data_IF_542360679047
#
_entry.id   IF_542360679047
#
_cell.length_a   1.000
_cell.length_b   1.000
_cell.length_c   1.000
_cell.angle_alpha   90.00
_cell.angle_beta   90.00
_cell.angle_gamma   90.00
#
_symmetry.space_group_name_H-M   'P 1'
#
loop_
_entity.id
_entity.type
_entity.pdbx_description
1 polymer ?
#
# COMPACT_ATOMS: atom_id res chain seq x y z
N UNK A 1 -34.66 14.32 18.63
CA UNK A 1 -33.45 14.67 18.15
C UNK A 1 -32.13 14.27 18.74
N UNK A 2 -32.16 14.60 20.04
CA UNK A 2 -30.97 13.44 20.75
C UNK A 2 -30.74 12.59 20.63
N UNK A 3 -31.13 11.67 20.46
CA UNK A 3 -30.74 10.26 20.59
C UNK A 3 -30.49 10.07 19.20
N UNK A 4 -30.80 11.01 17.89
CA UNK A 4 -30.13 10.71 16.61
C UNK A 4 -28.62 11.47 16.49
N UNK A 5 -28.49 12.69 17.00
CA UNK A 5 -27.04 13.08 17.18
C UNK A 5 -26.37 12.19 17.78
N UNK A 6 -26.47 11.54 19.05
CA UNK A 6 -25.54 10.65 19.59
C UNK A 6 -25.09 9.64 19.25
N UNK A 7 -26.42 9.17 17.93
CA UNK A 7 -25.78 8.07 17.05
C UNK A 7 -25.22 8.35 15.49
N UNK A 8 -25.16 9.83 15.45
CA UNK A 8 -24.04 10.20 14.98
C UNK A 8 -22.80 10.22 15.08
N UNK A 9 -22.85 11.32 15.95
CA UNK A 9 -21.57 11.69 16.84
C UNK A 9 -20.29 10.19 17.51
N UNK A 10 -21.50 8.74 17.93
CA UNK A 10 -20.85 7.63 17.99
C UNK A 10 -20.27 6.63 16.52
N UNK A 11 -21.24 7.21 15.70
CA UNK A 11 -20.83 6.41 14.43
C UNK A 11 -19.45 7.69 14.16
N UNK A 12 -19.71 8.29 13.83
CA UNK A 12 -18.42 9.24 13.66
C UNK A 12 -16.99 8.86 14.49
N UNK A 13 -17.16 8.50 15.96
CA UNK A 13 -15.91 8.23 16.56
C UNK A 13 -15.47 6.56 16.52
N UNK A 14 -16.59 5.98 16.41
CA UNK A 14 -16.18 4.59 15.45
C UNK A 14 -15.44 4.81 14.60
N UNK A 15 -16.09 5.40 13.63
CA UNK A 15 -15.47 5.28 12.30
C UNK A 15 -13.65 5.94 12.35
N UNK A 16 -13.49 6.98 13.00
CA UNK A 16 -12.28 7.75 13.22
C UNK A 16 -11.35 6.73 13.85
N UNK A 17 -11.95 6.30 15.29
CA UNK A 17 -11.42 5.23 16.35
C UNK A 17 -10.92 4.42 15.37
N UNK A 18 -11.53 3.80 14.38
CA UNK A 18 -11.41 2.44 13.86
C UNK A 18 -10.35 2.72 12.52
N UNK A 19 -10.23 3.73 11.73
CA UNK A 19 -9.24 3.92 10.84
C UNK A 19 -8.07 4.55 11.46
N UNK A 20 -7.90 5.21 12.27
CA UNK A 20 -6.68 5.53 13.26
C UNK A 20 -6.27 3.81 14.22
N UNK A 21 -7.45 3.39 14.03
CA UNK A 21 -6.75 1.38 14.26
C UNK A 21 -6.27 0.56 13.60
N UNK A 22 -7.13 1.08 12.09
CA UNK A 22 -5.96 -0.23 10.83
C UNK A 22 -5.06 0.53 10.54
N UNK A 23 -4.61 1.77 10.66
CA UNK A 23 -3.25 2.38 10.28
C UNK A 23 -1.99 2.08 11.31
N UNK A 24 -2.37 1.93 12.85
CA UNK A 24 -1.74 1.49 13.79
C UNK A 24 -1.64 -0.14 13.55
N UNK A 25 -2.20 -1.00 13.12
CA UNK A 25 -2.16 -2.09 12.21
C UNK A 25 -1.30 -2.00 11.28
N UNK A 26 -1.56 -1.51 10.38
CA UNK A 26 -0.44 -1.71 9.14
C UNK A 26 0.83 -1.54 9.35
N UNK A 27 0.99 -0.43 10.09
CA UNK A 27 2.56 0.21 10.17
C UNK A 27 2.98 -0.78 11.67
N UNK A 28 2.43 -1.60 12.34
CA UNK A 28 3.02 -2.48 13.05
C UNK A 28 2.99 -4.37 12.05
N UNK A 29 2.56 -4.05 11.21
CA UNK A 29 2.63 -5.21 10.26
C UNK A 29 3.63 -5.02 9.31
N UNK A 30 4.07 -3.71 9.28
CA UNK A 30 5.78 -3.39 8.11
C UNK A 30 6.68 -3.24 8.65
N UNK A 31 6.41 -2.98 10.14
CA UNK A 31 7.72 -3.32 11.18
C UNK A 31 7.93 -4.97 11.44
N UNK A 32 7.04 -5.94 11.90
CA UNK A 32 7.09 -7.49 11.56
C UNK A 32 7.60 -7.82 10.56
N UNK A 33 7.17 -7.16 9.23
CA UNK A 33 8.04 -8.07 8.22
C UNK A 33 9.51 -7.49 8.01
N UNK A 34 9.58 -6.32 8.70
CA UNK A 34 11.48 -5.83 8.59
C UNK A 34 12.17 -6.81 9.59
N UNK A 35 10.90 -6.78 10.83
CA UNK A 35 11.60 -7.76 11.85
C UNK A 35 12.25 -9.11 11.14
N UNK A 36 10.91 -9.83 10.78
CA UNK A 36 11.35 -10.84 9.87
C UNK A 36 12.24 -11.14 8.93
N UNK A 37 12.60 -10.39 8.37
CA UNK A 37 13.76 -10.21 7.54
C UNK A 37 15.29 -9.67 8.21
N UNK A 38 15.36 -9.14 8.90
CA UNK A 38 16.43 -9.32 9.98
C UNK A 38 17.04 -10.36 10.75
N UNK A 39 16.22 -11.59 11.24
CA UNK A 39 16.36 -13.06 11.19
C UNK A 39 16.71 -13.55 10.31
N UNK A 40 16.80 -13.09 9.21
CA UNK A 40 17.65 -13.64 8.21
C UNK A 40 16.45 -14.40 7.12
N UNK A 41 15.11 -13.98 7.24
CA UNK A 41 13.97 -14.74 6.37
C UNK A 41 13.90 -13.91 5.04
N UNK A 42 14.49 -14.73 4.25
CA UNK A 42 14.35 -14.01 2.54
C UNK A 42 12.96 -13.95 2.29
N UNK A 43 13.27 -12.71 1.43
CA UNK A 43 11.76 -11.77 0.71
C UNK A 43 10.42 -12.42 -0.06
N UNK A 44 11.36 -13.74 -0.70
CA UNK A 44 10.65 -14.77 -1.51
C UNK A 44 9.40 -15.61 -0.51
N UNK A 45 10.31 -16.17 0.37
CA UNK A 45 9.92 -16.93 1.67
C UNK A 45 8.62 -16.22 2.34
N UNK A 46 8.38 -15.12 2.72
CA UNK A 46 7.67 -14.38 3.15
C UNK A 46 6.69 -14.35 2.24
N UNK A 47 6.71 -13.76 1.08
CA UNK A 47 5.24 -13.68 -0.26
C UNK A 47 4.85 -15.04 -0.51
N UNK A 48 5.68 -16.06 -0.44
CA UNK A 48 5.07 -17.30 -0.62
C UNK A 48 4.43 -17.82 0.30
N UNK A 49 4.43 -17.67 1.68
CA UNK A 49 3.74 -18.28 2.94
C UNK A 49 2.70 -17.41 2.86
N UNK A 50 2.39 -15.74 2.99
CA UNK A 50 1.50 -15.03 3.03
C UNK A 50 0.45 -14.93 1.84
N UNK A 51 1.08 -15.60 0.79
CA UNK A 51 -0.13 -15.59 -0.43
C UNK A 51 -0.79 -16.99 -0.20
N UNK A 52 -0.06 -18.12 0.14
CA UNK A 52 -1.03 -19.65 0.51
C UNK A 52 -2.19 -19.06 1.62
N UNK A 53 -1.50 -18.27 2.93
CA UNK A 53 -2.47 -18.52 3.58
C UNK A 53 -3.71 -17.59 3.93
N UNK A 54 -3.37 -16.24 2.83
CA UNK A 54 -4.32 -15.43 1.93
C UNK A 54 -5.16 -16.56 1.11
N UNK A 55 -4.83 -17.30 0.69
CA UNK A 55 -5.72 -18.25 -0.02
C UNK A 55 -6.30 -19.15 0.21
N UNK A 56 -5.98 -19.67 1.28
CA UNK A 56 -6.99 -20.85 2.52
C UNK A 56 -7.68 -19.66 3.53
N UNK A 57 -7.48 -18.76 3.56
CA UNK A 57 -8.20 -17.97 4.63
C UNK A 57 -9.08 -17.54 3.47
N UNK A 58 -9.11 -17.38 2.62
CA UNK A 58 -10.13 -16.42 1.71
C UNK A 58 -11.04 -17.63 0.88
N UNK A 59 -10.50 -18.61 0.89
CA UNK A 59 -11.38 -19.88 0.25
C UNK A 59 -12.89 -20.18 0.85
N UNK A 60 -13.06 -20.48 2.06
CA UNK A 60 -13.89 -20.76 2.74
C UNK A 60 -15.20 -19.55 2.25
N UNK A 61 -14.78 -18.13 2.31
CA UNK A 61 -15.53 -16.95 2.08
C UNK A 61 -15.83 -16.90 0.48
N UNK A 62 -15.07 -17.32 -0.36
CA UNK A 62 -14.98 -17.42 -1.50
C UNK A 62 -16.50 -18.22 -1.86
N UNK A 63 -15.69 -19.64 -1.58
CA UNK A 63 -17.21 -20.66 -1.59
C UNK A 63 -18.66 -20.10 -1.50
N UNK A 64 -18.35 -19.58 0.07
CA UNK A 64 -20.02 -19.09 0.22
C UNK A 64 -20.79 -18.45 -0.09
N UNK A 65 -20.20 -17.06 -0.21
CA UNK A 65 -20.32 -15.62 -1.09
C UNK A 65 -20.55 -15.64 -2.35
N UNK A 66 -19.76 -15.67 -2.90
CA UNK A 66 -19.23 -15.35 -4.25
C UNK A 66 -19.31 -16.84 -5.53
N UNK A 67 -19.67 -17.47 -5.07
CA UNK A 67 -20.06 -18.99 -5.87
C UNK A 67 -20.95 -18.70 -6.76
N UNK A 68 -21.66 -18.00 -6.28
CA UNK A 68 -23.05 -17.43 -7.10
C UNK A 68 -23.10 -16.29 -8.61
N UNK A 69 -21.95 -15.38 -7.91
CA UNK A 69 -21.51 -14.05 -8.92
C UNK A 69 -20.07 -14.89 -9.95
N UNK A 70 -20.00 -16.36 -10.10
CA UNK A 70 -18.88 -16.62 -10.97
C UNK A 70 -19.59 -16.34 -12.18
N UNK A 71 -18.03 -15.80 -13.48
CA UNK A 71 -18.97 -16.02 -14.47
C UNK A 71 -19.41 -17.60 -14.94
N UNK A 72 -20.46 -18.30 -15.65
CA UNK A 72 -20.39 -19.37 -16.38
C UNK A 72 -19.18 -20.06 -17.48
N UNK A 73 -18.69 -18.93 -18.21
CA UNK A 73 -17.49 -19.40 -18.92
C UNK A 73 -16.22 -18.54 -18.50
N UNK A 74 -14.94 -18.88 -18.67
CA UNK A 74 -13.67 -18.82 -18.28
C UNK A 74 -13.01 -18.10 -19.72
N UNK A 75 -13.11 -17.13 -20.31
CA UNK A 75 -12.37 -16.55 -21.33
C UNK A 75 -10.73 -16.51 -21.13
N UNK A 76 -10.41 -16.97 -22.46
CA UNK A 76 -8.56 -16.68 -22.52
C UNK A 76 -7.99 -15.32 -21.84
N UNK A 77 -8.99 -14.55 -21.97
CA UNK A 77 -8.37 -13.42 -21.78
C UNK A 77 -9.00 -12.91 -20.07
N UNK A 78 -9.46 -13.91 -19.62
CA UNK A 78 -9.75 -13.56 -18.32
C UNK A 78 -8.65 -14.24 -17.29
N UNK A 79 -8.01 -15.38 -18.20
CA UNK A 79 -7.00 -16.06 -16.90
C UNK A 79 -5.86 -15.12 -17.73
N UNK A 80 -5.46 -14.69 -18.67
CA UNK A 80 -4.04 -13.98 -18.65
C UNK A 80 -4.48 -12.73 -17.89
N UNK A 81 -5.59 -12.17 -17.96
CA UNK A 81 -5.99 -11.40 -16.49
C UNK A 81 -4.95 -11.52 -15.05
N UNK A 82 -5.67 -12.58 -14.92
CA UNK A 82 -5.44 -13.56 -13.41
C UNK A 82 -3.69 -13.52 -13.09
N UNK A 83 -3.05 -14.11 -14.20
CA UNK A 83 -2.01 -14.57 -14.38
C UNK A 83 -1.14 -12.93 -14.33
N UNK A 84 -1.79 -11.86 -14.93
CA UNK A 84 -0.66 -10.30 -15.27
C UNK A 84 -1.41 -10.15 -13.31
N UNK A 85 -2.38 -10.37 -12.77
CA UNK A 85 -2.60 -9.80 -11.43
C UNK A 85 -1.42 -10.56 -10.84
N UNK A 86 -1.51 -11.93 -10.54
CA UNK A 86 -0.70 -12.66 -9.85
C UNK A 86 0.80 -12.54 -9.94
N UNK A 87 1.17 -12.52 -11.10
CA UNK A 87 2.74 -12.07 -11.61
C UNK A 87 3.13 -10.36 -10.81
N UNK A 88 2.41 -9.28 -11.65
CA UNK A 88 2.70 -7.64 -10.97
C UNK A 88 2.11 -8.14 -9.82
N UNK A 89 1.79 -7.82 -9.12
CA UNK A 89 0.65 -7.79 -7.63
C UNK A 89 0.55 -8.13 -6.56
N UNK A 90 1.01 -9.55 -6.38
CA UNK A 90 1.95 -10.95 -5.77
C UNK A 90 3.25 -10.96 -5.65
N UNK A 91 3.79 -11.71 -6.95
CA UNK A 91 4.99 -11.56 -7.22
C UNK A 91 5.93 -10.20 -6.97
N UNK A 92 5.77 -9.79 -7.94
CA UNK A 92 6.41 -8.31 -8.32
C UNK A 92 6.61 -7.36 -7.22
N UNK A 93 4.98 -6.39 -7.46
CA UNK A 93 5.36 -5.72 -6.21
C UNK A 93 5.54 -6.42 -4.32
N UNK A 94 4.88 -7.47 -3.88
CA UNK A 94 5.40 -7.67 -2.63
C UNK A 94 6.94 -7.98 -2.63
N UNK A 95 7.69 -8.66 -3.47
CA UNK A 95 8.71 -8.90 -3.64
C UNK A 95 9.79 -7.39 -3.77
N UNK A 96 9.71 -6.64 -4.36
CA UNK A 96 10.18 -5.59 -4.71
C UNK A 96 9.85 -4.61 -3.56
N UNK A 97 8.22 -4.32 -3.06
CA UNK A 97 8.38 -3.40 -1.81
C UNK A 97 8.90 -4.26 -0.36
N UNK A 98 9.03 -5.58 -0.53
CA UNK A 98 9.87 -6.38 0.84
C UNK A 98 11.29 -5.64 0.57
N UNK A 99 12.11 -5.80 -0.37
CA UNK A 99 13.53 -5.46 -0.77
C UNK A 99 13.66 -4.34 -0.47
N UNK A 100 13.11 -3.32 -1.14
CA UNK A 100 12.63 -1.92 -1.09
C UNK A 100 12.83 -1.48 0.71
N UNK A 101 11.43 -2.44 1.66
CA UNK A 101 11.85 -1.79 3.03
C UNK A 101 13.20 -2.55 3.51
N UNK A 102 14.07 -3.64 3.33
CA UNK A 102 14.86 -3.90 3.59
C UNK A 102 16.26 -3.32 3.71
N UNK A 103 16.05 -2.53 2.68
CA UNK A 103 17.08 -1.91 1.68
C UNK A 103 17.14 -0.31 2.37
N UNK A 104 16.02 -0.16 3.13
CA UNK A 104 15.53 1.56 3.72
C UNK A 104 14.83 1.51 5.10
N UNK A 105 13.70 1.77 5.77
CA UNK A 105 12.70 1.68 6.79
C UNK A 105 11.59 1.41 6.78
N UNK A 106 10.84 0.81 7.56
CA UNK A 106 9.31 0.22 7.45
C UNK A 106 8.71 1.83 7.37
N UNK A 107 8.76 2.55 7.85
CA UNK A 107 8.54 4.50 7.67
C UNK A 107 8.65 4.67 6.50
N UNK A 108 9.65 3.84 5.15
CA UNK A 108 9.47 4.35 4.22
C UNK A 108 8.26 3.44 3.27
N UNK A 109 8.50 2.15 3.59
CA UNK A 109 7.64 1.34 3.09
C UNK A 109 5.98 1.67 3.40
N UNK A 110 6.11 2.06 4.43
CA UNK A 110 4.50 2.98 5.08
C UNK A 110 3.64 4.05 4.40
N UNK A 111 5.15 4.97 3.87
CA UNK A 111 4.99 6.24 3.62
C UNK A 111 4.40 6.56 1.54
N UNK A 112 5.11 4.84 0.91
CA UNK A 112 5.51 5.01 -0.10
C UNK A 112 3.99 4.86 -1.27
N UNK A 113 3.19 3.69 -0.60
CA UNK A 113 1.83 3.66 -0.93
C UNK A 113 0.85 4.94 -0.85
N UNK A 114 1.08 5.35 -0.24
CA UNK A 114 0.49 7.08 -0.50
C UNK A 114 0.51 7.33 -2.02
N UNK A 115 1.99 7.11 -2.32
CA UNK A 115 1.79 7.63 -3.65
C UNK A 115 0.87 6.84 -5.08
N UNK A 116 0.33 5.91 -4.43
CA UNK A 116 -0.58 5.00 -5.55
C UNK A 116 -1.56 5.69 -6.00
N UNK A 117 -2.44 6.41 -5.30
CA UNK A 117 -4.12 7.34 -6.00
C UNK A 117 -3.35 7.63 -7.15
N UNK A 118 -2.33 8.60 -7.28
CA UNK A 118 -1.69 10.05 -8.14
C UNK A 118 -1.03 8.61 -9.12
N UNK A 119 -0.17 7.73 -9.13
CA UNK A 119 0.15 7.17 -10.17
C UNK A 119 -1.04 6.25 -10.69
N UNK A 120 -2.25 5.14 -9.86
CA UNK A 120 -3.07 5.07 -10.41
C UNK A 120 -4.15 6.36 -11.64
N UNK A 121 -4.39 7.20 -11.14
CA UNK A 121 -4.79 8.66 -12.43
C UNK A 121 -4.46 8.30 -13.30
N UNK A 122 -2.94 8.85 -13.35
CA UNK A 122 -1.46 9.02 -14.58
C UNK A 122 -1.85 7.57 -15.39
N UNK A 123 -1.77 6.66 -15.05
CA UNK A 123 -2.13 4.81 -15.98
C UNK A 123 -3.57 5.59 -16.50
N UNK A 124 -4.60 5.47 -15.84
CA UNK A 124 -6.08 5.38 -16.16
C UNK A 124 -6.00 6.92 -16.52
N UNK A 125 -5.54 7.65 -17.13
CA UNK A 125 -5.13 8.67 -17.97
C UNK A 125 -4.95 8.34 -19.32
N UNK A 126 -2.97 7.89 -19.67
CA UNK A 126 -2.88 7.50 -20.17
C UNK A 126 -3.52 5.97 -20.90
N UNK A 127 -4.46 5.06 -20.48
CA UNK A 127 -5.45 4.52 -20.76
C UNK A 127 -6.91 4.66 -21.32
N UNK A 128 -6.35 6.18 -21.03
CA UNK A 128 -7.82 6.83 -21.51
C UNK A 128 -9.06 6.63 -20.98
N UNK A 129 -9.17 5.68 -19.57
CA UNK A 129 -10.40 5.43 -19.13
C UNK A 129 -10.49 6.66 -18.07
N UNK A 130 -10.42 7.83 -17.82
CA UNK A 130 -10.53 8.65 -17.34
C UNK A 130 -10.20 10.18 -18.37
N UNK A 131 -10.97 10.92 -18.77
CA UNK A 131 -11.04 12.02 -19.70
C UNK A 131 -10.44 13.27 -18.63
N UNK A 132 -9.50 13.34 -18.86
CA UNK A 132 -8.86 14.69 -18.60
C UNK A 132 -8.90 15.71 -19.13
N UNK A 133 -10.13 16.30 -19.21
CA UNK A 133 -10.70 18.08 -19.04
C UNK A 133 -9.80 18.97 -18.47
N UNK A 134 -8.52 19.62 -19.26
CA UNK A 134 -7.94 20.76 -18.86
C UNK A 134 -7.98 21.91 -17.93
N UNK A 135 -9.57 22.19 -18.83
CA UNK A 135 -10.69 22.87 -18.54
C UNK A 135 -11.34 22.96 -17.36
N UNK A 136 -11.40 21.89 -16.68
CA UNK A 136 -12.25 21.13 -15.21
C UNK A 136 -10.62 21.62 -14.10
N UNK A 137 -11.32 22.36 -13.16
CA UNK A 137 -10.13 22.82 -12.48
C UNK A 137 -9.71 21.54 -11.40
N UNK A 138 -10.95 20.18 -10.96
CA UNK A 138 -10.75 19.20 -10.20
C UNK A 138 -9.64 18.24 -11.25
N UNK A 139 -9.44 18.32 -12.48
CA UNK A 139 -8.69 17.25 -13.45
C UNK A 139 -7.07 18.02 -13.06
N UNK A 140 -6.61 19.45 -12.56
CA UNK A 140 -6.08 20.13 -13.20
C UNK A 140 -5.46 20.36 -10.96
N UNK A 141 -6.37 20.28 -10.29
CA UNK A 141 -6.22 20.16 -8.60
C UNK A 141 -5.41 18.60 -8.60
N UNK A 142 -6.11 17.42 -9.53
CA UNK A 142 -5.54 15.92 -9.15
C UNK A 142 -3.92 15.78 -9.75
N UNK A 143 -3.53 16.81 -10.85
CA UNK A 143 -2.41 16.76 -11.36
C UNK A 143 -1.52 17.52 -10.90
N UNK A 144 -1.50 18.55 -10.18
CA UNK A 144 -1.05 19.12 -8.91
C UNK A 144 -0.90 18.23 -7.79
N UNK A 145 -1.70 17.76 -7.19
CA UNK A 145 -1.24 16.84 -6.19
C UNK A 145 -0.95 15.23 -5.93
N UNK A 146 -0.92 14.85 -6.97
CA UNK A 146 0.07 13.70 -7.48
C UNK A 146 1.77 14.53 -7.96
N UNK A 147 2.07 15.57 -8.43
CA UNK A 147 3.70 16.23 -8.52
C UNK A 147 3.71 16.64 -7.24
N UNK A 148 2.52 17.10 -6.07
CA UNK A 148 3.05 17.24 -4.73
C UNK A 148 3.23 16.02 -3.82
N UNK A 149 2.64 14.95 -4.21
CA UNK A 149 3.12 13.68 -4.00
C UNK A 149 3.82 13.05 -3.99
N UNK A 150 4.61 12.90 -5.14
CA UNK A 150 5.98 12.62 -5.48
C UNK A 150 7.25 13.44 -5.32
N UNK A 151 6.88 14.68 -5.27
CA UNK A 151 8.02 15.32 -4.55
C UNK A 151 8.25 15.36 -3.66
N UNK A 152 7.20 14.99 -2.07
CA UNK A 152 7.29 14.74 -0.94
C UNK A 152 7.42 13.56 -0.99
N UNK A 153 7.36 12.44 -1.49
CA UNK A 153 7.83 11.30 -1.04
C UNK A 153 9.82 11.36 -1.50
N UNK A 154 10.12 11.87 -2.79
CA UNK A 154 11.71 12.42 -3.21
C UNK A 154 12.53 13.35 -1.70
N UNK A 155 11.39 14.20 -1.09
CA UNK A 155 12.42 14.76 -0.12
C UNK A 155 12.19 13.94 0.86
N UNK A 156 11.10 13.27 1.03
CA UNK A 156 11.06 12.16 2.68
C UNK A 156 12.41 11.56 2.33
N UNK A 157 13.07 11.18 1.25
CA UNK A 157 13.51 9.43 0.70
C UNK A 157 14.66 10.40 0.84
N UNK A 158 15.21 11.51 0.07
CA UNK A 158 16.02 11.92 0.50
C UNK A 158 16.91 12.86 1.56
N UNK A 159 15.93 13.10 2.73
CA UNK A 159 16.25 13.65 3.97
C UNK A 159 16.51 12.89 4.49
N UNK A 160 15.97 11.50 4.58
CA UNK A 160 16.13 9.86 5.35
C UNK A 160 17.45 9.44 4.81
N UNK A 161 17.89 9.46 3.74
CA UNK A 161 19.38 8.66 3.16
C UNK A 161 20.04 9.56 3.97
N UNK A 162 20.07 10.63 3.91
CA UNK A 162 21.06 11.63 4.55
C UNK A 162 21.40 11.87 6.16
N UNK A 163 20.01 11.08 6.75
CA UNK A 163 20.24 11.54 8.27
C UNK A 163 20.76 10.09 8.83
N UNK A 164 21.86 9.59 8.44
CA UNK A 164 22.66 8.74 9.11
C UNK A 164 24.03 8.71 9.47
N UNK A 165 23.83 9.02 11.15
CA UNK A 165 25.53 9.46 11.86
C UNK A 165 25.84 7.85 11.97
N UNK A 166 27.31 7.73 11.83
CA UNK A 166 28.40 6.89 11.97
C UNK A 166 28.10 5.86 13.05
N UNK A 167 28.21 4.97 13.33
CA UNK A 167 28.46 4.22 14.61
C UNK A 167 29.65 4.88 15.09
N UNK A 168 30.00 5.23 16.32
CA UNK A 168 30.90 5.71 17.00
C UNK A 168 31.98 4.18 17.10
N UNK A 169 32.30 3.69 16.38
CA UNK A 169 33.27 2.45 16.67
C UNK A 169 34.16 3.00 15.47
N UNK A 170 35.96 3.30 16.35
CA UNK A 170 36.67 3.69 15.60
C UNK A 170 37.12 4.89 14.88
N UNK A 171 37.46 5.76 15.72
CA UNK A 171 38.26 7.14 15.70
C UNK A 171 38.92 7.71 16.65
N UNK A 172 39.28 6.77 17.24
CA UNK A 172 40.80 7.03 18.15
C UNK A 172 41.82 7.55 17.22
N UNK A 173 41.98 8.96 17.68
CA UNK A 173 43.63 9.70 16.92
C UNK A 173 42.99 10.00 15.64
N UNK A 174 43.00 11.62 15.33
CA UNK A 174 43.73 12.71 16.14
C UNK A 174 43.34 13.81 15.39
N UNK A 175 43.58 14.79 16.60
CA UNK A 175 43.48 16.33 16.60
C UNK A 175 43.41 17.12 14.90
N UNK A 176 42.44 18.12 14.67
CA UNK A 176 42.41 19.21 13.79
C UNK A 176 41.58 19.26 12.69
N UNK A 177 40.92 20.57 12.61
CA UNK A 177 40.37 21.18 11.74
C UNK A 177 38.76 21.01 11.72
N UNK A 178 37.58 22.03 11.37
CA UNK A 178 36.05 21.18 11.22
C UNK A 178 36.15 21.63 9.79
N UNK A 179 36.18 20.48 9.33
CA UNK A 179 35.21 20.20 7.83
C UNK A 179 34.13 19.98 7.70
N UNK A 180 33.00 21.06 6.54
CA UNK A 180 31.87 21.32 6.46
C UNK A 180 31.15 19.78 6.21
N UNK A 181 29.69 19.12 6.88
CA UNK A 181 29.19 18.08 7.32
C UNK A 181 29.19 17.34 5.75
N UNK A 182 30.49 16.59 5.16
CA UNK A 182 30.08 15.73 4.31
C UNK A 182 29.06 14.98 4.25
N UNK A 183 27.83 15.15 3.03
CA UNK A 183 26.96 14.75 3.13
C UNK A 183 27.14 13.71 1.90
N UNK A 184 27.46 12.33 2.98
CA UNK A 184 27.82 11.23 2.44
C UNK A 184 26.08 10.49 2.10
N UNK A 185 25.85 10.09 0.87
CA UNK A 185 24.56 9.36 -0.02
C UNK A 185 24.83 8.19 0.59
N UNK A 186 23.92 7.29 1.36
CA UNK A 186 23.81 5.83 1.37
C UNK A 186 23.10 5.32 -0.31
N UNK A 187 23.99 4.78 -0.96
CA UNK A 187 23.60 4.03 -2.06
C UNK A 187 22.48 3.14 -1.90
N UNK A 188 22.76 2.12 -0.64
CA UNK A 188 21.54 0.95 -0.35
C UNK A 188 20.38 1.75 -0.22
N UNK A 189 19.70 3.03 0.47
CA UNK A 189 19.03 3.06 0.70
C UNK A 189 18.59 3.95 -0.36
N UNK A 190 19.44 4.38 -1.27
CA UNK A 190 18.92 4.82 -2.76
C UNK A 190 18.22 3.65 -3.63
N UNK A 191 19.17 2.73 -3.63
CA UNK A 191 18.49 1.97 -4.48
C UNK A 191 16.99 1.15 -3.62
N UNK A 192 16.96 1.06 -2.47
CA UNK A 192 15.69 0.65 -1.71
C UNK A 192 14.76 1.72 -2.15
N UNK A 193 14.80 3.00 -2.16
CA UNK A 193 13.89 3.92 -2.21
C UNK A 193 13.20 3.98 -3.93
N UNK A 194 14.51 3.58 -5.29
CA UNK A 194 14.06 3.06 -6.06
C UNK A 194 13.41 1.83 -6.76
N UNK A 195 13.30 1.02 -5.44
CA UNK A 195 12.52 -0.48 -5.12
C UNK A 195 10.88 -0.17 -4.95
N UNK A 196 11.34 0.38 -4.04
CA UNK A 196 9.60 0.83 -3.10
C UNK A 196 8.96 1.64 -4.55
N UNK A 197 9.83 3.12 -4.91
CA UNK A 197 9.03 3.38 -6.14
C UNK A 197 8.40 2.84 -6.73
N UNK A 198 9.57 1.79 -7.71
CA UNK A 198 8.91 1.15 -8.33
C UNK A 198 7.72 -0.20 -8.46
N UNK A 199 7.64 -0.43 -7.25
CA UNK A 199 6.95 -1.35 -6.51
C UNK A 199 5.63 -0.74 -6.66
N UNK A 200 5.37 0.43 -6.52
CA UNK A 200 3.93 1.22 -5.87
C UNK A 200 3.63 1.51 -7.49
N UNK A 201 4.47 1.57 -8.56
CA UNK A 201 4.24 2.18 -10.03
C UNK A 201 3.56 0.45 -10.16
N UNK A 202 3.98 -0.48 -9.93
CA UNK A 202 3.80 -1.88 -10.34
C UNK A 202 1.98 -2.02 -9.76
N UNK A 203 2.07 -1.78 -8.05
CA UNK A 203 0.96 -1.70 -7.50
C UNK A 203 -0.18 -1.04 -8.22
N UNK A 204 0.27 0.13 -8.43
CA UNK A 204 -0.44 1.12 -9.59
C UNK A 204 -1.27 0.44 -10.51
N UNK A 205 -0.34 0.15 -11.24
CA UNK A 205 -1.23 -0.66 -12.68
C UNK A 205 -1.58 -2.11 -11.81
N UNK A 206 -1.36 -2.92 -11.46
CA UNK A 206 -2.32 -3.88 -10.94
C UNK A 206 -3.57 -4.08 -10.17
N UNK A 207 -3.48 -2.61 -9.62
CA UNK A 207 -4.87 -1.89 -9.42
C UNK A 207 -5.93 -1.40 -10.45
N UNK A 208 -5.16 -0.88 -11.43
CA UNK A 208 -6.08 -0.28 -12.50
C UNK A 208 -6.75 -1.80 -13.17
N UNK A 209 -5.38 -2.58 -13.53
CA UNK A 209 -5.59 -4.48 -14.08
C UNK A 209 -6.72 -4.68 -13.09
N UNK A 210 -7.00 -4.68 -11.97
CA UNK A 210 -7.85 -5.30 -11.43
C UNK A 210 -9.15 -4.47 -11.68
N UNK A 211 -9.76 -3.20 -11.54
CA UNK A 211 -10.69 -3.05 -11.95
C UNK A 211 -11.20 -2.93 -13.05
N UNK A 212 -10.26 -3.36 -14.45
CA UNK A 212 -11.05 -4.04 -14.97
C UNK A 212 -11.56 -5.34 -15.34
N UNK A 213 -10.74 -6.20 -14.53
CA UNK A 213 -11.07 -7.44 -14.06
C UNK A 213 -12.19 -8.24 -13.46
N UNK A 214 -12.27 -6.97 -12.66
CA UNK A 214 -13.86 -6.94 -11.54
C UNK A 214 -14.94 -6.17 -12.41
N UNK A 215 -14.67 -5.96 -13.51
CA UNK A 215 -15.76 -5.64 -14.89
C UNK A 215 -16.44 -6.51 -15.81
N UNK A 216 -15.29 -7.87 -15.37
CA UNK A 216 -15.91 -8.92 -16.75
C UNK A 216 -16.24 -10.11 -15.29
N UNK A 217 -15.54 -9.82 -13.91
CA UNK A 217 -15.39 -10.91 -12.79
C UNK A 217 -15.97 -10.39 -11.51
N UNK A 218 -17.28 -9.84 -11.72
CA UNK A 218 -17.53 -9.50 -10.49
C UNK A 218 -17.53 -9.55 -8.79
N UNK A 219 -16.25 -10.25 -8.66
CA UNK A 219 -16.20 -11.22 -7.39
C UNK A 219 -14.77 -11.14 -6.89
N UNK A 220 -14.60 -9.75 -6.04
CA UNK A 220 -13.57 -9.33 -5.46
C UNK A 220 -12.61 -9.86 -4.96
N UNK A 221 -13.17 -11.39 -3.68
CA UNK A 221 -12.33 -11.79 -2.63
C UNK A 221 -11.70 -13.28 -3.63
N UNK A 222 -12.56 -13.83 -4.45
CA UNK A 222 -12.50 -14.35 -5.67
C UNK A 222 -11.16 -13.81 -6.67
N UNK A 223 -10.96 -12.86 -6.91
CA UNK A 223 -10.02 -12.29 -7.71
C UNK A 223 -8.66 -12.49 -6.95
N UNK A 224 -9.27 -11.89 -5.65
CA UNK A 224 -7.91 -11.96 -5.16
C UNK A 224 -7.31 -13.84 -4.45
N UNK A 225 -8.45 -14.63 -4.27
CA UNK A 225 -7.98 -16.13 -3.82
C UNK A 225 -7.24 -16.41 -5.21
N UNK A 226 -8.03 -16.21 -6.13
CA UNK A 226 -7.26 -16.63 -7.55
C UNK A 226 -5.70 -16.07 -7.84
N UNK A 227 -5.72 -15.29 -7.64
CA UNK A 227 -4.47 -13.99 -7.80
C UNK A 227 -3.52 -14.90 -6.74
N UNK A 228 -3.45 -14.96 -5.60
CA UNK A 228 -2.75 -14.88 -4.50
C UNK A 228 -2.44 -16.49 -4.51
N UNK A 229 -2.94 -18.06 -5.21
CA UNK A 229 -2.63 -18.66 -5.31
C UNK A 229 -1.63 -18.95 -6.49
N UNK A 230 -1.97 -18.48 -7.51
CA UNK A 230 -1.12 -18.19 -8.98
C UNK A 230 0.00 -17.45 -8.59
N UNK A 231 0.20 -16.61 -7.83
CA UNK A 231 1.19 -15.79 -7.22
C UNK A 231 2.18 -16.18 -6.05
N UNK A 232 1.35 -16.66 -5.44
CA UNK A 232 2.51 -17.88 -4.57
C UNK A 232 2.93 -18.82 -5.39
N UNK A 233 2.56 -19.87 -6.43
CA UNK A 233 3.31 -20.45 -7.66
C UNK A 233 4.15 -19.64 -8.16
N UNK A 234 4.11 -18.56 -8.70
CA UNK A 234 4.77 -18.15 -9.37
C UNK A 234 6.12 -17.13 -8.57
N UNK A 235 5.97 -17.09 -7.25
CA UNK A 235 6.83 -16.81 -6.85
C UNK A 235 7.69 -17.29 -5.87
N UNK A 236 7.63 -18.97 -6.23
CA UNK A 236 7.64 -20.13 -5.52
C UNK A 236 8.86 -20.85 -7.11
N UNK A 237 8.35 -20.39 -8.04
CA UNK A 237 8.98 -20.84 -9.36
C UNK A 237 10.46 -19.88 -9.47
N UNK A 238 10.00 -18.28 -9.12
CA UNK A 238 10.87 -17.37 -9.05
C UNK A 238 12.13 -17.47 -8.02
N UNK A 239 11.86 -17.86 -7.32
CA UNK A 239 12.78 -18.32 -6.04
C UNK A 239 13.30 -19.65 -6.08
N UNK A 240 13.04 -20.36 -6.99
CA UNK A 240 14.08 -21.60 -7.53
C UNK A 240 14.62 -21.14 -8.37
N UNK A 241 14.43 -20.39 -9.33
CA UNK A 241 15.51 -19.89 -10.30
C UNK A 241 16.22 -18.99 -9.54
N UNK A 242 16.25 -17.82 -8.83
CA UNK A 242 17.05 -17.38 -8.91
C UNK A 242 18.26 -17.64 -7.66
N UNK A 243 17.88 -18.64 -7.09
CA UNK A 243 19.03 -19.31 -5.69
C UNK A 243 19.08 -20.68 -5.68
N UNK A 244 18.63 -21.96 -7.00
CA UNK A 244 18.72 -22.81 -7.58
C UNK A 244 18.61 -23.88 -6.19
N UNK A 245 18.41 -23.16 -5.45
CA UNK A 245 18.39 -24.05 -4.15
C UNK A 245 16.91 -23.90 -3.44
N UNK A 246 15.67 -24.57 -2.94
CA UNK A 246 14.93 -23.93 -1.93
C UNK A 246 16.07 -23.65 -0.45
N UNK A 247 16.21 -22.32 -0.60
CA UNK A 247 16.92 -21.95 0.94
C UNK A 247 15.78 -21.55 1.66
N UNK A 248 15.44 -22.01 1.81
CA UNK A 248 13.99 -22.05 2.86
C UNK A 248 15.33 -21.17 4.35
N UNK A 249 15.30 -20.45 4.53
CA UNK A 249 16.44 -19.66 5.63
C UNK A 249 15.23 -19.70 6.87
N UNK A 250 15.94 -21.09 7.38
CA UNK A 250 15.11 -22.12 8.36
C UNK A 250 15.89 -22.04 10.11
N UNK A 251 17.36 -21.16 10.42
CA UNK A 251 17.47 -21.44 11.19
C UNK A 251 16.75 -20.66 12.88
N UNK A 252 15.78 -19.98 12.17
CA UNK A 252 15.24 -19.15 13.66
C UNK A 252 13.89 -19.59 13.82
N UNK A 253 13.20 -19.69 13.03
CA UNK A 253 11.30 -19.42 13.03
C UNK A 253 10.89 -20.20 13.19
N UNK A 254 10.17 -21.09 13.55
CA UNK A 254 9.47 -22.31 12.86
C UNK A 254 8.30 -22.51 12.10
N UNK A 255 8.07 -23.15 11.04
CA UNK A 255 7.10 -23.59 10.43
C UNK A 255 5.64 -22.95 11.46
N UNK A 256 5.86 -23.64 12.12
CA UNK A 256 4.65 -23.41 13.13
C UNK A 256 4.03 -22.01 13.16
N UNK A 257 5.26 -20.96 13.55
CA UNK A 257 5.70 -19.49 14.06
C UNK A 257 4.95 -18.72 12.81
N UNK A 258 5.22 -19.55 11.61
CA UNK A 258 5.33 -18.76 10.00
C UNK A 258 3.36 -18.86 9.74
N UNK A 259 2.81 -20.14 10.30
CA UNK A 259 2.06 -20.35 9.75
C UNK A 259 0.82 -19.70 10.72
N UNK A 260 0.95 -19.29 12.29
CA UNK A 260 0.75 -18.17 13.24
C UNK A 260 1.03 -17.26 12.74
N UNK A 261 1.76 -16.83 12.28
CA UNK A 261 1.74 -15.42 11.79
C UNK A 261 1.06 -15.27 10.59
N UNK A 262 1.29 -15.88 9.53
CA UNK A 262 0.53 -15.55 8.68
C UNK A 262 -1.35 -15.78 8.65
N UNK A 263 -1.72 -16.99 9.56
CA UNK A 263 -3.25 -16.44 10.17
C UNK A 263 -3.20 -15.37 10.58
N UNK A 264 -2.63 -15.04 11.69
CA UNK A 264 -3.02 -13.68 12.58
C UNK A 264 -2.85 -12.36 11.70
N UNK A 265 -1.95 -12.38 11.07
CA UNK A 265 -1.46 -11.12 10.17
C UNK A 265 -2.75 -10.99 9.05
N UNK A 266 -2.97 -12.37 8.18
CA UNK A 266 -3.79 -12.40 7.47
C UNK A 266 -5.55 -11.90 7.89
N UNK A 267 -5.92 -12.41 9.09
CA UNK A 267 -7.06 -12.18 9.45
C UNK A 267 -6.70 -10.80 10.33
N UNK A 268 -6.02 -10.27 10.98
CA UNK A 268 -5.78 -8.80 11.30
C UNK A 268 -6.71 -8.15 10.14
N UNK A 269 -5.23 -8.05 8.67
CA UNK A 269 -5.75 -7.29 7.41
C UNK A 269 -7.06 -7.57 6.91
N UNK A 270 -7.52 -8.91 7.04
CA UNK A 270 -8.94 -8.82 6.56
C UNK A 270 -10.19 -8.03 7.36
N UNK A 271 -10.07 -7.66 8.70
CA UNK A 271 -10.87 -7.42 9.33
C UNK A 271 -10.65 -6.00 9.26
N UNK A 272 -9.24 -5.37 9.44
CA UNK A 272 -8.78 -4.05 8.81
C UNK A 272 -9.29 -3.44 7.02
N UNK A 273 -9.10 -4.43 6.02
CA UNK A 273 -9.30 -4.00 5.18
C UNK A 273 -11.13 -4.12 4.96
N UNK A 274 -11.85 -4.74 5.37
CA UNK A 274 -13.34 -5.48 6.09
C UNK A 274 -13.91 -3.93 6.60
N UNK A 275 -13.58 -3.07 7.73
CA UNK A 275 -13.79 -2.07 8.35
C UNK A 275 -13.13 -0.67 7.30
N UNK A 276 -12.45 -0.56 6.81
CA UNK A 276 -11.88 -0.03 5.73
C UNK A 276 -12.83 0.47 4.39
N UNK A 277 -13.08 -0.74 4.01
CA UNK A 277 -14.13 -1.18 2.82
C UNK A 277 -15.21 0.12 3.56
N UNK A 278 -16.02 -0.80 4.34
CA UNK A 278 -16.93 -0.18 5.33
C UNK A 278 -17.14 1.39 5.50
N UNK A 279 -15.76 1.92 5.67
CA UNK A 279 -15.76 3.45 6.44
C UNK A 279 -15.90 4.32 5.42
N UNK A 280 -15.34 3.57 4.24
CA UNK A 280 -15.03 4.15 2.72
C UNK A 280 -16.42 3.66 1.74
N UNK A 281 -17.58 3.20 2.16
CA UNK A 281 -18.42 3.31 1.32
C UNK A 281 -19.46 4.64 2.26
N UNK A 282 -19.11 4.46 4.02
CA UNK A 282 -20.40 5.43 4.67
C UNK A 282 -19.15 6.74 5.12
N UNK A 283 -18.49 7.24 4.54
CA UNK A 283 -17.76 8.57 4.38
C UNK A 283 -16.96 9.16 2.91
N UNK A 284 -17.02 7.98 2.16
CA UNK A 284 -15.93 8.82 0.79
C UNK A 284 -14.58 8.35 1.25
N UNK A 285 -14.05 8.48 0.20
CA UNK A 285 -12.48 7.93 -0.21
C UNK A 285 -11.49 8.95 0.74
N UNK A 286 -12.39 10.06 0.85
CA UNK A 286 -11.39 11.77 1.11
C UNK A 286 -11.09 11.24 2.61
N UNK A 287 -12.35 10.82 3.44
CA UNK A 287 -11.80 10.50 4.80
C UNK A 287 -10.65 9.93 5.02
N UNK A 288 -11.36 8.35 4.61
CA UNK A 288 -10.53 7.25 4.76
C UNK A 288 -9.39 7.22 4.60
N UNK A 289 -8.76 8.19 3.69
CA UNK A 289 -6.74 8.14 3.34
C UNK A 289 -6.12 9.69 3.84
N UNK A 290 -7.43 10.18 4.76
CA UNK A 290 -6.79 11.43 5.73
C UNK A 290 -5.95 10.65 6.82
N UNK A 291 -6.33 9.62 7.09
CA UNK A 291 -5.84 8.57 8.28
C UNK A 291 -4.50 7.98 7.79
N UNK A 292 -4.53 7.37 6.43
CA UNK A 292 -3.12 7.21 6.14
C UNK A 292 -2.02 7.63 6.55
N UNK A 293 -1.94 8.63 6.55
CA UNK A 293 -0.79 9.97 7.21
C UNK A 293 -0.06 9.08 8.83
N UNK A 294 -1.65 8.74 9.29
CA UNK A 294 -1.38 8.11 10.98
C UNK A 294 -0.25 7.19 10.99
N UNK A 295 -0.65 5.96 9.80
CA UNK A 295 -0.04 5.06 9.75
C UNK A 295 1.78 4.97 9.57
N UNK A 296 2.17 6.11 8.81
CA UNK A 296 3.16 6.09 8.38
C UNK A 296 3.94 7.04 9.79
N UNK A 297 3.35 7.81 10.53
CA UNK A 297 3.79 8.32 11.91
C UNK A 297 4.07 7.34 12.64
N UNK A 298 2.71 6.56 12.78
CA UNK A 298 2.61 5.50 13.81
C UNK A 298 3.71 4.29 13.78
N UNK A 299 4.33 3.74 12.20
CA UNK A 299 5.50 3.62 12.25
C UNK A 299 7.09 4.13 12.10
N UNK A 300 7.13 5.17 12.36
CA UNK A 300 7.98 5.93 12.33
C UNK A 300 8.23 5.85 14.27
N UNK A 301 7.26 6.31 14.89
CA UNK A 301 7.07 5.72 16.55
C UNK A 301 7.35 4.53 16.82
N UNK A 302 7.34 3.07 16.13
CA UNK A 302 7.54 2.31 16.12
C UNK A 302 9.31 2.12 15.88
N UNK A 303 9.62 2.77 15.24
CA UNK A 303 11.17 1.98 14.76
C UNK A 303 11.75 3.17 15.57
N UNK A 304 11.39 4.11 15.99
CA UNK A 304 12.65 4.86 17.16
C UNK A 304 11.86 4.05 18.48
N UNK A 305 11.14 3.31 18.68
CA UNK A 305 10.72 2.24 20.64
C UNK A 305 11.47 1.00 20.05
N UNK A 306 11.35 0.35 18.81
CA UNK A 306 12.30 -0.78 18.72
C UNK A 306 13.72 -0.79 18.31
N UNK A 307 14.02 0.12 17.59
CA UNK A 307 15.70 0.19 17.05
C UNK A 307 16.14 1.24 17.48
N UNK A 308 15.90 2.04 18.57
CA UNK A 308 16.74 2.83 19.61
C UNK A 308 17.63 4.21 18.56
N UNK A 309 17.96 3.78 17.09
CA UNK A 309 18.35 4.98 15.88
C UNK A 309 17.28 4.98 15.39
N UNK A 310 16.95 6.55 14.98
CA UNK A 310 17.20 7.37 14.18
C UNK A 310 16.66 8.61 14.12
N UNK A 311 17.45 9.68 14.24
CA UNK A 311 17.31 10.96 13.98
C UNK A 311 16.25 10.82 12.92
N UNK A 312 14.74 11.32 13.02
CA UNK A 312 13.86 12.15 11.70
C UNK A 312 14.37 13.33 11.55
N UNK A 313 15.14 13.77 10.51
CA UNK A 313 15.48 15.26 10.20
C UNK A 313 14.30 15.87 10.03
N UNK A 314 13.73 16.97 10.15
CA UNK A 314 12.88 17.85 9.89
C UNK A 314 12.40 17.97 8.71
N UNK A 315 13.47 18.07 7.30
CA UNK A 315 13.01 17.67 5.83
C UNK A 315 12.47 16.42 6.02
N UNK A 316 12.63 15.23 6.27
CA UNK A 316 11.95 14.72 6.44
C UNK A 316 10.34 14.26 6.79
N UNK A 317 10.05 14.90 7.71
CA UNK A 317 8.90 15.51 8.16
C UNK A 317 7.93 16.36 7.25
N UNK A 318 8.90 17.40 6.88
CA UNK A 318 8.25 18.13 5.78
C UNK A 318 8.15 17.58 4.84
N UNK A 319 8.96 16.59 3.85
CA UNK A 319 8.39 16.07 2.83
C UNK A 319 7.44 15.04 2.99
N UNK A 320 7.30 14.45 4.18
CA UNK A 320 6.08 13.52 4.12
C UNK A 320 4.65 14.63 4.57
N UNK A 321 4.76 15.75 4.97
CA UNK A 321 3.58 16.61 5.08
C UNK A 321 3.23 17.09 3.43
N UNK A 322 3.94 17.33 3.25
CA UNK A 322 4.29 17.54 1.54
C UNK A 322 3.29 16.53 0.90
N UNK A 323 3.41 15.41 1.19
CA UNK A 323 2.81 13.58 0.43
C UNK A 323 1.82 13.89 0.82
N UNK A 324 1.43 14.20 1.87
CA UNK A 324 0.05 14.22 2.13
C UNK A 324 -0.68 14.96 2.42
N UNK A 325 -0.49 16.69 1.67
CA UNK A 325 -1.39 17.58 1.40
C UNK A 325 -1.16 17.34 -0.41
N UNK A 326 -0.39 16.73 -0.85
CA UNK A 326 -0.68 15.98 -2.35
C UNK A 326 -1.52 15.20 -2.15
N UNK A 327 -1.85 13.95 -1.56
CA UNK A 327 -2.87 12.99 -1.46
C UNK A 327 -4.15 13.14 -1.36
N UNK A 328 -4.23 14.76 -0.19
CA UNK A 328 -5.76 14.72 -0.20
C UNK A 328 -6.17 15.86 -1.05
N UNK A 329 -5.35 16.77 -2.00
CA UNK A 329 -5.68 17.24 -3.06
C UNK A 329 -6.11 16.29 -4.47
N UNK A 330 -5.66 15.35 -4.25
CA UNK A 330 -5.51 13.88 -5.43
C UNK A 330 -7.16 13.70 -5.27
N UNK A 331 -7.75 13.07 -3.73
CA UNK A 331 -8.62 12.99 -3.24
C UNK A 331 -9.82 13.66 -3.10
N UNK A 332 -9.74 14.83 -2.92
CA UNK A 332 -10.87 15.63 -2.73
C UNK A 332 -11.06 16.14 -4.57
N UNK A 333 -10.40 16.37 -5.07
CA UNK A 333 -10.55 16.34 -6.69
C UNK A 333 -11.70 15.33 -7.24
N UNK A 334 -11.28 13.88 -6.82
CA UNK A 334 -11.68 13.01 -7.00
C UNK A 334 -13.12 12.71 -6.74
N UNK A 335 -12.95 12.70 -5.31
CA UNK A 335 -14.46 13.03 -4.34
C UNK A 335 -15.76 13.70 -4.90
N UNK A 336 -15.05 15.18 -5.53
CA UNK A 336 -16.18 16.04 -5.83
C UNK A 336 -16.74 15.58 -7.17
N UNK A 337 -15.44 15.30 -8.16
CA UNK A 337 -16.00 14.39 -9.50
C UNK A 337 -16.84 13.24 -9.19
N UNK A 338 -16.56 12.10 -8.26
CA UNK A 338 -18.07 11.24 -8.03
C UNK A 338 -18.94 11.94 -7.57
N UNK A 339 -19.11 12.99 -6.90
CA UNK A 339 -20.11 13.68 -6.40
C UNK A 339 -20.78 14.65 -7.70
N UNK A 340 -20.54 14.65 -8.93
CA UNK A 340 -21.05 15.63 -9.67
C UNK A 340 -21.58 14.37 -10.66
N UNK A 341 -21.24 13.45 -10.96
CA UNK A 341 -21.62 12.62 -11.77
C UNK A 341 -22.60 11.63 -11.33
N UNK A 342 -23.06 11.47 -10.12
CA UNK A 342 -23.33 10.74 -9.52
C UNK A 342 -25.00 11.95 -9.15
N UNK A 343 -24.87 12.89 -9.21
CA UNK A 343 -26.16 14.23 -9.12
C UNK A 343 -26.65 14.21 -10.64
N UNK A 344 -25.86 14.46 -11.44
CA UNK A 344 -25.98 14.33 -13.17
C UNK A 344 -27.03 12.45 -13.58
N UNK A 345 -26.46 11.59 -12.87
CA UNK A 345 -27.44 10.39 -12.85
C UNK A 345 -28.74 10.25 -12.39
N UNK A 346 -28.21 10.82 -11.32
CA UNK A 346 -29.87 11.38 -10.52
C UNK A 346 -30.68 12.65 -11.30
N UNK A 347 -30.09 13.37 -12.00
CA UNK A 347 -31.19 14.48 -12.57
C UNK A 347 -31.67 13.98 -13.68
N UNK A 348 -30.57 12.97 -14.80
CA UNK A 348 -31.44 12.20 -15.83
C UNK A 348 -31.82 11.10 -15.46
N UNK A 349 -32.18 10.35 -14.29
CA UNK A 349 -33.37 9.52 -13.86
C UNK A 349 -34.34 9.95 -13.94
N UNK A 350 -34.38 11.49 -13.29
CA UNK A 350 -35.64 12.12 -12.85
C UNK A 350 -36.23 12.83 -14.22
N UNK A 351 -35.43 13.53 -14.90
CA UNK A 351 -36.01 13.82 -16.37
C UNK A 351 -36.24 12.24 -17.23
N UNK A 352 -35.93 11.41 -16.78
CA UNK A 352 -36.35 10.51 -17.98
C UNK A 352 -37.58 9.51 -16.98
N UNK A 353 -38.27 9.87 -15.59
CA UNK A 353 -39.41 9.33 -15.15
C UNK A 353 -40.35 10.49 -15.11
N UNK A 354 -40.12 11.51 -15.30
CA UNK A 354 -41.11 13.16 -15.93
C UNK A 354 -41.51 12.70 -17.54
N UNK A 355 -40.70 12.58 -18.22
CA UNK A 355 -41.24 12.34 -19.36
C UNK A 355 -41.98 10.80 -19.92
#
# INVERSE_FOLDING_TARGET
MVGMMNSRMMEDVVVIGGLIGVQFVYAGNAMLLKYLMSLGLQSFTIVIYTSFATFLLLLPFVLYFERSKWPKKFTFKLIVQFLLLAFGGVTLFQSLFLKGINLTSAAMGTAMPNLAPGFIFIIAWLFRLEKVDLSCTYSRVKIMGTLLCVLGAFTMSLMQSISTPLPIEELTVELTTPSPPFVMFDRNKIIGCLYLLVSILVLSGTVVLQAFTLGEFPAPMSVCAITSIFGGFITSAAQLIEFHEIKTGWPLVSVGDMIGYSILSGAVTGISLSFSGWALEKRGPVLVSMFSPVGTVCSIIFSIVTQGDSTVNIGSIAGMFLMFTGLYFVLWAKGKEDGLESTKQVELKEKNFVA
#
